data_IF_646310336498
#
_entry.id   IF_646310336498
#
_cell.length_a   1.000
_cell.length_b   1.000
_cell.length_c   1.000
_cell.angle_alpha   90.00
_cell.angle_beta   90.00
_cell.angle_gamma   90.00
#
_symmetry.space_group_name_H-M   'P 1'
#
loop_
_entity.id
_entity.type
_entity.pdbx_description
1 polymer ?
#
# COMPACT_ATOMS: atom_id res chain seq x y z
N UNK A 1 -15.92 2.46 -4.02
CA UNK A 1 -16.21 3.85 -4.37
C UNK A 1 -14.77 4.18 -3.95
N UNK A 2 -13.53 4.79 -4.40
CA UNK A 2 -11.98 4.87 -3.64
C UNK A 2 -12.89 6.78 -3.29
N UNK A 3 -12.61 6.44 -2.34
CA UNK A 3 -12.04 7.87 -1.61
C UNK A 3 -10.89 8.93 -1.36
N UNK A 4 -10.30 10.07 -2.01
CA UNK A 4 -9.13 11.04 -1.01
C UNK A 4 -9.32 10.90 0.14
N UNK A 5 -8.11 10.36 0.95
CA UNK A 5 -8.12 10.91 2.36
C UNK A 5 -8.17 12.44 2.53
N UNK A 6 -8.62 12.87 3.86
CA UNK A 6 -8.69 14.31 3.93
C UNK A 6 -7.40 14.65 4.35
N UNK A 7 -7.32 16.06 4.01
CA UNK A 7 -6.34 16.62 4.52
C UNK A 7 -5.22 16.60 5.55
N UNK A 8 -3.91 16.21 5.99
CA UNK A 8 -3.06 15.93 7.11
C UNK A 8 -3.25 14.76 7.10
N UNK A 9 -4.58 13.91 6.63
CA UNK A 9 -4.12 12.06 6.83
C UNK A 9 -2.99 11.47 5.99
N UNK A 10 -2.56 10.64 6.68
CA UNK A 10 -1.12 9.34 5.38
C UNK A 10 -1.73 8.28 5.43
N UNK A 11 -1.05 7.45 4.81
CA UNK A 11 -1.72 5.91 4.31
C UNK A 11 -0.45 5.11 4.15
N UNK A 12 -0.64 4.38 5.13
CA UNK A 12 0.43 3.19 4.88
C UNK A 12 -0.20 1.75 4.59
N UNK A 13 0.30 0.64 3.96
CA UNK A 13 0.74 -0.76 3.54
C UNK A 13 1.77 -1.65 4.14
N UNK A 14 1.39 -2.45 4.68
CA UNK A 14 2.25 -3.58 5.44
C UNK A 14 2.12 -4.97 5.25
N UNK A 15 3.17 -5.54 4.85
CA UNK A 15 2.95 -6.98 3.92
C UNK A 15 4.04 -7.29 4.69
N UNK A 16 3.72 -8.76 5.48
CA UNK A 16 4.41 -9.86 6.13
C UNK A 16 4.32 -11.12 6.33
N UNK A 17 5.48 -11.63 5.87
CA UNK A 17 5.19 -13.50 5.68
C UNK A 17 4.67 -14.06 7.04
N UNK A 18 3.40 -14.95 7.06
CA UNK A 18 2.72 -15.25 8.53
C UNK A 18 2.44 -16.52 8.56
N UNK A 19 3.57 -17.43 8.28
CA UNK A 19 4.16 -18.72 8.36
C UNK A 19 3.67 -19.35 6.81
N UNK A 20 2.30 -19.95 6.70
CA UNK A 20 1.79 -20.53 5.22
C UNK A 20 1.67 -19.54 4.45
N UNK A 21 1.10 -18.45 5.14
CA UNK A 21 -0.03 -17.52 4.67
C UNK A 21 0.76 -16.13 4.43
N UNK A 22 0.57 -15.05 4.11
CA UNK A 22 0.56 -13.40 3.80
C UNK A 22 -0.12 -12.62 4.61
N UNK A 23 0.21 -11.75 5.60
CA UNK A 23 -0.66 -10.87 6.37
C UNK A 23 -0.08 -9.24 5.30
N UNK A 24 -1.37 -8.89 5.42
CA UNK A 24 -1.37 -7.59 4.50
C UNK A 24 -2.05 -6.14 5.99
N UNK A 25 -1.63 -5.28 6.22
CA UNK A 25 -1.72 -4.17 7.23
C UNK A 25 -1.78 -3.24 6.31
N UNK A 26 -2.92 -2.74 6.38
CA UNK A 26 -3.29 -1.14 5.64
C UNK A 26 -3.80 -0.67 6.38
N UNK A 27 -3.95 1.65 5.96
CA UNK A 27 -4.97 1.50 7.11
C UNK A 27 -4.49 3.07 6.75
N UNK A 28 -5.53 4.17 7.50
CA UNK A 28 -5.12 5.37 6.86
C UNK A 28 -4.53 6.45 8.90
N UNK A 29 -3.73 7.21 8.92
CA UNK A 29 -3.23 7.09 10.07
C UNK A 29 -3.71 9.11 9.95
N UNK A 30 -4.77 9.42 10.83
CA UNK A 30 -4.85 10.88 10.85
C UNK A 30 -4.22 12.12 11.61
N UNK A 31 -4.22 13.55 11.70
CA UNK A 31 -3.23 14.06 12.33
C UNK A 31 -2.99 13.77 13.67
N UNK A 32 -3.98 13.90 14.15
CA UNK A 32 -4.11 13.48 15.25
C UNK A 32 -3.32 11.77 16.29
N UNK A 33 -3.06 11.15 15.38
CA UNK A 33 -1.91 9.72 15.32
C UNK A 33 -2.86 8.65 15.33
N UNK A 34 -4.77 8.84 15.18
CA UNK A 34 -5.56 7.82 14.75
C UNK A 34 -4.82 7.32 13.78
N UNK A 35 -4.73 5.67 14.14
CA UNK A 35 -4.34 4.74 12.94
C UNK A 35 -5.64 4.35 12.50
N UNK A 36 -6.37 3.81 11.44
CA UNK A 36 -7.73 3.06 11.62
C UNK A 36 -7.14 1.40 10.64
N UNK A 37 -6.59 0.73 11.08
CA UNK A 37 -6.57 -0.76 10.54
C UNK A 37 -7.50 -1.46 9.61
N UNK A 38 -7.32 -1.71 8.38
CA UNK A 38 -7.79 -3.01 7.71
C UNK A 38 -6.33 -3.97 7.52
N UNK A 39 -7.40 -5.32 7.83
CA UNK A 39 -6.12 -6.48 8.25
C UNK A 39 -6.54 -7.84 6.92
N UNK A 40 -5.52 -8.30 6.54
CA UNK A 40 -6.40 -9.36 5.68
C UNK A 40 -5.29 -10.32 6.14
N UNK A 41 -5.48 -11.55 5.72
CA UNK A 41 -4.65 -12.51 5.97
C UNK A 41 -5.01 -13.46 4.79
N UNK A 42 -3.96 -14.02 3.71
CA UNK A 42 -4.26 -14.39 1.95
C UNK A 42 -3.37 -15.76 2.61
N UNK A 43 -3.49 -16.67 1.53
CA UNK A 43 -2.59 -18.10 0.81
C UNK A 43 -1.47 -17.44 0.45
N UNK A 44 -0.18 -17.97 0.20
CA UNK A 44 0.64 -17.34 -1.01
C UNK A 44 -0.23 -17.41 -2.56
N UNK A 45 -0.90 -18.15 -2.75
CA UNK A 45 -1.67 -18.00 -3.76
C UNK A 45 -2.76 -17.25 -4.60
N UNK A 46 -3.79 -16.62 -3.61
CA UNK A 46 -4.10 -15.45 -3.33
C UNK A 46 -3.51 -14.05 -3.29
N UNK A 47 -2.06 -13.94 -2.79
CA UNK A 47 -0.99 -12.94 -2.93
C UNK A 47 -0.38 -12.96 -4.09
N UNK A 48 -0.04 -14.14 -4.63
CA UNK A 48 0.41 -14.01 -5.86
C UNK A 48 -0.69 -13.49 -6.75
N UNK A 49 -1.86 -13.82 -6.99
CA UNK A 49 -3.00 -13.57 -7.77
C UNK A 49 -3.29 -11.89 -7.64
N UNK A 50 -3.30 -11.45 -6.17
CA UNK A 50 -4.03 -9.93 -6.34
C UNK A 50 -1.94 -9.09 -6.93
N UNK A 51 -1.07 -9.64 -6.49
CA UNK A 51 -0.12 -9.01 -7.25
C UNK A 51 -0.05 -8.98 -8.50
N UNK A 52 -0.67 -9.78 -9.39
CA UNK A 52 -0.77 -9.86 -10.75
C UNK A 52 -1.91 -8.69 -11.06
N UNK A 53 -2.69 -8.99 -10.51
CA UNK A 53 -4.06 -7.73 -10.41
C UNK A 53 -3.74 -6.63 -10.26
N UNK A 54 -2.89 -5.89 -9.19
CA UNK A 54 -2.41 -5.18 -9.17
C UNK A 54 -1.47 -4.73 -10.28
N UNK A 55 -0.49 -4.84 -10.98
CA UNK A 55 0.60 -5.11 -11.31
C UNK A 55 -0.72 -4.45 -12.92
N UNK A 56 -1.38 -5.41 -13.15
CA UNK A 56 -2.31 -5.47 -14.59
C UNK A 56 -3.42 -3.73 -14.19
N UNK A 57 -3.77 -3.46 -13.08
CA UNK A 57 -4.12 -2.42 -12.97
C UNK A 57 -3.36 -0.86 -13.20
N UNK A 58 -2.10 -1.48 -12.93
CA UNK A 58 -1.41 -0.08 -13.38
C UNK A 58 -0.92 0.04 -14.72
N UNK A 59 -1.45 -0.85 -15.33
CA UNK A 59 -0.87 -0.65 -16.87
C UNK A 59 1.01 -1.29 -16.67
N UNK A 60 1.43 -1.09 -18.11
CA UNK A 60 3.14 -1.13 -17.88
C UNK A 60 3.51 -0.50 -17.46
N UNK A 61 3.42 0.55 -16.09
CA UNK A 61 3.84 1.23 -15.51
C UNK A 61 5.03 1.37 -15.07
N UNK A 62 6.53 1.06 -15.75
CA UNK A 62 7.22 0.79 -15.78
C UNK A 62 7.67 1.75 -14.29
N UNK A 63 8.21 1.72 -13.28
CA UNK A 63 8.89 2.33 -12.05
C UNK A 63 8.89 3.72 -12.01
N UNK A 64 8.20 4.66 -11.36
CA UNK A 64 9.06 5.79 -11.42
C UNK A 64 9.79 5.75 -10.36
N UNK A 65 11.20 5.65 -10.32
CA UNK A 65 11.71 5.62 -9.13
C UNK A 65 12.21 7.28 -8.90
N UNK A 66 11.57 7.64 -8.41
CA UNK A 66 11.58 9.22 -7.88
C UNK A 66 13.06 9.29 -6.89
N UNK A 67 14.05 9.27 -7.55
CA UNK A 67 15.48 9.71 -6.83
C UNK A 67 15.34 11.02 -6.14
N UNK A 68 16.18 10.74 -4.63
CA UNK A 68 16.31 11.77 -3.76
C UNK A 68 16.58 13.21 -4.16
N UNK A 69 17.13 13.44 -5.34
CA UNK A 69 17.23 14.67 -6.07
C UNK A 69 16.26 15.36 -6.81
N UNK A 70 15.22 15.21 -6.59
CA UNK A 70 14.22 15.62 -7.35
C UNK A 70 13.15 16.23 -6.18
N UNK A 71 13.73 16.59 -4.52
CA UNK A 71 13.21 16.86 -3.46
C UNK A 71 14.21 17.54 -3.04
N UNK A 72 15.03 18.20 -3.53
CA UNK A 72 16.12 19.69 -3.34
C UNK A 72 16.06 20.85 -4.03
N UNK A 73 14.97 21.01 -4.76
CA UNK A 73 14.87 22.23 -5.16
C UNK A 73 13.46 23.30 -5.53
N UNK A 74 13.32 23.45 -4.04
CA UNK A 74 11.76 24.17 -3.49
C UNK A 74 12.58 25.05 -2.59
#
# INVERSE_FOLDING_TARGET
>A
MLRALPPGWTWSIGVAKAGGEVAIEFGATGPDGQFEPGRLRITRDQARELARQLNAAAGDGTERTFTPEAAAHG
#
